data_IF_571125017899
#
_entry.id   IF_571125017899
#
_cell.length_a   1.000
_cell.length_b   1.000
_cell.length_c   1.000
_cell.angle_alpha   90.00
_cell.angle_beta   90.00
_cell.angle_gamma   90.00
#
_symmetry.space_group_name_H-M   'P 1'
#
loop_
_entity.id
_entity.type
_entity.pdbx_description
1 polymer ?
#
# COMPACT_ATOMS: atom_id res chain seq x y z
N UNK A 1 -14.06 13.44 40.56
CA UNK A 1 -14.29 12.80 38.77
C UNK A 1 -13.37 13.41 38.13
N UNK A 2 -12.75 12.22 37.37
CA UNK A 2 -11.54 12.50 35.87
C UNK A 2 -11.98 10.39 35.39
N UNK A 3 -13.17 10.34 34.55
CA UNK A 3 -12.93 9.36 33.65
C UNK A 3 -12.07 9.55 32.71
N UNK A 4 -11.10 8.85 32.58
CA UNK A 4 -10.16 8.68 31.27
C UNK A 4 -10.20 8.17 30.07
N UNK A 5 -10.91 8.15 29.40
CA UNK A 5 -11.58 7.21 28.23
C UNK A 5 -10.34 6.82 27.67
N UNK A 6 -9.90 5.51 27.85
CA UNK A 6 -8.68 4.71 26.86
C UNK A 6 -9.61 4.55 25.52
N UNK A 7 -9.20 5.11 24.49
CA UNK A 7 -10.06 4.89 23.21
C UNK A 7 -9.41 3.46 22.35
N UNK A 8 -9.73 2.61 22.69
CA UNK A 8 -8.95 1.48 22.21
C UNK A 8 -8.97 1.12 20.72
N UNK A 9 -7.23 1.20 20.00
CA UNK A 9 -6.99 0.74 18.80
C UNK A 9 -7.35 -0.44 18.65
N UNK A 10 -7.93 -0.47 17.79
CA UNK A 10 -8.38 -1.84 17.10
C UNK A 10 -7.19 -2.32 15.96
N UNK A 11 -6.20 -2.84 16.64
CA UNK A 11 -5.50 -3.83 15.42
C UNK A 11 -6.00 -5.07 14.67
N UNK A 12 -6.42 -4.34 13.63
CA UNK A 12 -6.61 -5.47 12.62
C UNK A 12 -5.42 -6.32 12.41
N UNK A 13 -5.92 -7.61 13.11
CA UNK A 13 -4.40 -8.48 12.56
C UNK A 13 -4.78 -9.45 11.27
N UNK A 14 -4.46 -9.10 10.12
CA UNK A 14 -3.88 -9.78 8.71
C UNK A 14 -2.97 -10.95 8.99
N UNK A 15 -3.83 -11.81 9.34
CA UNK A 15 -2.92 -13.34 9.36
C UNK A 15 -2.83 -13.98 7.90
N UNK A 16 -1.68 -13.93 7.47
CA UNK A 16 -1.44 -14.06 6.30
C UNK A 16 -0.65 -15.92 6.21
N UNK A 17 -1.58 -16.61 6.18
CA UNK A 17 -0.90 -17.73 5.81
C UNK A 17 -0.63 -18.55 4.11
N UNK A 18 0.82 -18.00 4.60
CA UNK A 18 1.39 -18.30 3.33
C UNK A 18 1.72 -20.09 3.19
N UNK A 19 0.62 -20.96 2.64
CA UNK A 19 0.44 -22.15 1.97
C UNK A 19 0.75 -22.27 1.08
N UNK A 20 2.41 -22.90 0.93
CA UNK A 20 3.05 -24.27 -0.09
C UNK A 20 2.38 -23.79 -1.44
N UNK A 21 3.28 -22.93 -2.24
CA UNK A 21 3.23 -23.56 -3.54
C UNK A 21 5.09 -23.03 -3.82
N UNK A 22 5.47 -24.79 -4.31
CA UNK A 22 6.86 -24.85 -4.60
C UNK A 22 7.06 -24.71 -6.58
N UNK A 23 7.56 -23.34 -6.88
CA UNK A 23 8.15 -23.47 -7.91
C UNK A 23 9.48 -23.62 -7.83
N UNK A 24 10.39 -24.63 -7.84
CA UNK A 24 11.97 -24.72 -7.81
C UNK A 24 12.23 -24.73 -9.51
N UNK A 25 12.07 -23.24 -9.48
CA UNK A 25 12.25 -22.41 -10.35
C UNK A 25 13.10 -20.96 -9.94
N UNK A 26 14.37 -21.74 -10.69
CA UNK A 26 15.40 -20.42 -10.07
C UNK A 26 15.19 -19.33 -8.87
N UNK A 27 14.85 -19.41 -7.96
CA UNK A 27 14.55 -18.14 -7.24
C UNK A 27 15.01 -17.27 -7.20
N UNK A 28 15.06 -15.75 -8.15
CA UNK A 28 15.89 -14.70 -7.78
C UNK A 28 15.83 -14.61 -6.43
N UNK A 29 17.62 -15.12 -5.82
CA UNK A 29 17.68 -14.93 -4.70
C UNK A 29 17.35 -13.46 -4.55
N UNK A 30 16.60 -12.83 -3.78
CA UNK A 30 16.77 -11.28 -3.13
C UNK A 30 17.59 -11.26 -2.07
N UNK A 31 18.12 -10.27 -1.76
CA UNK A 31 18.79 -10.28 -0.41
C UNK A 31 18.20 -9.29 0.57
N UNK A 32 18.36 -9.48 1.84
CA UNK A 32 18.12 -8.46 3.08
C UNK A 32 18.11 -7.36 2.59
N UNK A 33 19.57 -6.88 1.94
CA UNK A 33 19.97 -5.29 1.44
C UNK A 33 18.65 -5.09 0.38
N UNK A 34 18.61 -5.78 -0.21
CA UNK A 34 17.72 -5.22 -1.53
C UNK A 34 16.10 -5.06 -0.94
N UNK A 35 15.58 -6.35 -0.40
CA UNK A 35 14.20 -5.65 0.09
C UNK A 35 14.27 -4.41 1.67
N UNK A 36 14.89 -3.92 2.04
CA UNK A 36 15.55 -2.98 2.95
C UNK A 36 15.18 -1.57 1.68
N UNK A 37 16.24 -1.96 0.71
CA UNK A 37 16.38 -0.90 -0.30
C UNK A 37 14.56 -0.78 -0.80
N UNK A 38 13.99 -1.62 -1.57
CA UNK A 38 12.50 -1.43 -1.76
C UNK A 38 11.47 -1.01 -0.87
N UNK A 39 11.72 -1.10 0.42
CA UNK A 39 11.04 -0.85 1.63
C UNK A 39 11.08 0.33 1.88
N UNK A 40 12.26 1.00 1.70
CA UNK A 40 12.67 2.85 1.83
C UNK A 40 12.29 3.49 0.86
N UNK A 41 12.02 3.06 -0.67
CA UNK A 41 11.38 3.21 -1.65
C UNK A 41 10.18 3.32 -1.64
N UNK A 42 9.02 2.29 -0.67
CA UNK A 42 8.10 2.43 -0.85
C UNK A 42 7.56 3.27 0.31
N UNK A 43 8.19 3.85 1.13
CA UNK A 43 8.08 5.18 2.20
C UNK A 43 8.30 5.95 1.15
N UNK A 44 8.81 6.09 0.23
CA UNK A 44 9.25 7.20 -0.48
C UNK A 44 10.41 8.59 -0.18
N UNK A 45 11.39 7.31 0.12
CA UNK A 45 12.63 7.70 0.72
C UNK A 45 13.84 7.13 -0.37
N UNK A 46 14.83 7.73 -0.48
CA UNK A 46 16.19 7.51 -0.68
C UNK A 46 16.47 5.80 -0.53
N UNK A 47 16.51 4.94 -1.66
CA UNK A 47 16.86 3.60 -1.35
C UNK A 47 18.23 3.31 -2.57
N UNK A 48 18.61 3.95 -3.14
CA UNK A 48 20.16 3.90 -3.76
C UNK A 48 20.91 2.77 -3.24
N UNK A 49 21.21 2.49 -2.10
CA UNK A 49 22.29 1.67 -1.85
C UNK A 49 21.13 1.51 -0.29
N UNK A 50 21.76 0.46 0.34
CA UNK A 50 21.39 -0.46 1.66
C UNK A 50 21.90 0.96 2.66
N UNK A 51 23.01 0.87 2.82
CA UNK A 51 23.06 2.06 3.99
C UNK A 51 22.68 3.37 4.00
N UNK A 52 22.42 4.25 2.56
CA UNK A 52 21.02 5.05 2.45
C UNK A 52 19.42 4.35 2.94
N UNK A 53 19.20 3.26 2.38
CA UNK A 53 17.87 3.03 2.84
C UNK A 53 17.61 2.78 4.46
N UNK A 54 18.43 2.15 5.08
CA UNK A 54 18.74 1.92 6.35
C UNK A 54 18.85 2.97 7.42
N UNK A 55 19.76 4.25 6.57
CA UNK A 55 19.56 5.53 7.57
C UNK A 55 18.13 6.34 7.24
N UNK A 56 18.04 6.25 6.33
CA UNK A 56 17.03 6.70 5.60
C UNK A 56 15.60 6.25 6.65
N UNK A 57 15.56 5.12 6.88
CA UNK A 57 14.70 4.61 7.43
C UNK A 57 14.95 4.76 8.84
N UNK A 58 15.51 4.67 9.74
CA UNK A 58 15.71 5.10 10.99
C UNK A 58 15.84 6.73 10.96
N UNK A 59 15.93 7.64 10.07
CA UNK A 59 15.54 9.10 9.99
C UNK A 59 14.41 9.66 10.49
N UNK A 60 13.13 8.42 9.92
CA UNK A 60 12.07 8.66 10.23
C UNK A 60 11.16 7.80 11.54
N UNK A 61 12.12 7.48 11.95
CA UNK A 61 12.05 5.95 13.53
C UNK A 61 11.90 4.72 13.43
N UNK A 62 11.84 4.30 12.23
CA UNK A 62 12.05 2.97 11.73
C UNK A 62 13.42 2.19 12.27
N UNK A 63 13.24 1.39 13.16
CA UNK A 63 13.65 0.19 13.97
C UNK A 63 14.71 -0.92 13.32
N UNK A 64 15.18 -0.81 12.57
CA UNK A 64 16.13 -2.64 12.18
C UNK A 64 16.72 -2.94 12.76
N UNK A 65 16.48 -4.38 13.14
CA UNK A 65 17.24 -5.16 13.57
C UNK A 65 17.87 -5.17 14.05
N UNK A 66 19.36 -4.88 14.88
CA UNK A 66 20.42 -5.18 15.01
C UNK A 66 21.27 -6.28 14.89
N UNK A 67 21.90 -6.56 13.64
CA UNK A 67 22.54 -8.00 13.55
C UNK A 67 21.87 -8.51 12.48
N UNK A 68 21.37 -8.11 11.15
CA UNK A 68 20.64 -8.08 9.85
C UNK A 68 22.11 -7.85 9.02
N UNK A 69 22.31 -9.19 8.46
CA UNK A 69 22.99 -9.49 7.11
C UNK A 69 22.71 -8.66 5.77
N UNK A 70 23.21 -7.55 5.34
CA UNK A 70 22.45 -7.51 4.43
C UNK A 70 22.82 -7.97 2.81
N UNK A 71 23.85 -9.00 3.25
CA UNK A 71 24.13 -9.68 1.75
C UNK A 71 23.60 -11.07 1.82
N UNK A 72 23.00 -11.23 3.08
CA UNK A 72 22.54 -13.14 3.15
C UNK A 72 21.43 -12.72 2.48
N UNK A 73 20.52 -13.80 2.23
CA UNK A 73 19.46 -14.52 1.43
C UNK A 73 18.21 -14.04 2.12
N UNK A 74 17.31 -13.13 2.21
CA UNK A 74 16.27 -13.03 2.75
C UNK A 74 15.18 -14.16 2.71
N UNK A 75 14.79 -14.55 4.26
CA UNK A 75 13.95 -15.56 4.53
C UNK A 75 12.45 -14.84 5.52
N UNK A 76 11.87 -15.31 5.24
CA UNK A 76 10.28 -15.39 5.80
C UNK A 76 10.46 -14.81 6.86
N UNK A 77 11.31 -15.09 8.11
CA UNK A 77 11.51 -14.67 9.32
C UNK A 77 12.19 -13.46 9.51
N UNK A 78 12.92 -13.35 8.57
CA UNK A 78 13.53 -11.90 8.25
C UNK A 78 12.53 -10.57 7.75
N UNK A 79 12.01 -11.17 6.47
CA UNK A 79 10.72 -10.11 6.27
C UNK A 79 9.62 -9.71 7.60
N UNK A 80 9.45 -10.70 8.25
CA UNK A 80 8.60 -10.63 9.58
C UNK A 80 8.92 -9.74 10.56
N UNK A 81 10.40 -9.98 10.61
CA UNK A 81 11.28 -8.80 11.93
C UNK A 81 11.27 -7.57 11.48
N UNK A 82 11.32 -7.46 9.76
CA UNK A 82 11.66 -6.13 9.63
C UNK A 82 10.25 -5.29 9.13
N UNK A 83 9.69 -5.95 9.01
CA UNK A 83 7.79 -5.89 8.65
C UNK A 83 6.99 -5.13 10.37
N UNK A 84 8.10 -5.89 11.26
CA UNK A 84 7.20 -5.60 12.36
C UNK A 84 7.79 -4.03 13.03
N UNK A 85 8.97 -3.94 12.43
CA UNK A 85 9.93 -2.38 12.75
C UNK A 85 8.82 -1.82 12.33
N UNK A 86 8.24 -1.48 11.30
CA UNK A 86 7.74 -0.76 10.06
C UNK A 86 6.46 -0.44 10.47
N UNK A 87 5.63 -1.55 11.64
CA UNK A 87 4.94 -1.60 12.13
C UNK A 87 3.63 -2.55 11.68
N UNK A 88 4.01 -3.01 10.54
CA UNK A 88 3.33 -4.40 10.05
C UNK A 88 3.61 -5.32 10.78
N UNK A 89 2.28 -6.05 11.31
CA UNK A 89 2.43 -7.64 12.12
C UNK A 89 2.43 -8.76 10.84
N UNK A 90 3.31 -9.19 10.31
CA UNK A 90 3.50 -10.07 9.60
C UNK A 90 4.20 -11.43 10.38
N UNK A 91 3.38 -12.60 10.12
CA UNK A 91 3.35 -14.04 11.26
C UNK A 91 3.51 -14.65 9.90
N UNK A 92 5.28 -15.55 10.00
CA UNK A 92 5.40 -16.65 9.55
C UNK A 92 5.06 -17.92 10.48
N UNK A 93 4.66 -18.95 9.75
CA UNK A 93 5.04 -20.69 10.44
C UNK A 93 6.31 -21.24 10.27
N UNK A 94 7.14 -20.50 8.84
CA UNK A 94 8.32 -21.21 8.43
C UNK A 94 9.87 -20.18 8.48
N UNK A 95 10.10 -19.41 9.25
CA UNK A 95 11.31 -18.50 9.54
C UNK A 95 11.92 -18.51 8.57
N UNK A 96 12.72 -20.11 8.53
CA UNK A 96 14.00 -20.39 7.73
C UNK A 96 13.42 -20.75 6.52
N UNK A 97 12.49 -20.21 6.11
CA UNK A 97 12.22 -20.67 3.95
C UNK A 97 12.49 -18.99 3.81
N UNK A 98 13.30 -19.53 2.60
CA UNK A 98 13.66 -18.53 1.27
C UNK A 98 12.52 -17.67 1.15
N UNK A 99 12.27 -16.57 1.15
CA UNK A 99 11.28 -15.90 0.82
C UNK A 99 12.26 -15.12 -0.96
N UNK A 100 10.99 -15.56 -1.68
CA UNK A 100 11.53 -15.28 -3.03
C UNK A 100 11.10 -13.83 -3.43
N UNK A 101 11.75 -13.55 -4.34
CA UNK A 101 11.51 -12.19 -5.39
C UNK A 101 10.00 -11.90 -5.67
N UNK A 102 9.22 -13.22 -6.21
CA UNK A 102 8.23 -13.04 -6.54
C UNK A 102 7.36 -12.39 -5.23
N UNK A 103 7.39 -13.23 -4.12
CA UNK A 103 7.11 -13.64 -3.19
C UNK A 103 7.23 -11.96 -2.23
N UNK A 104 8.34 -10.91 -2.66
CA UNK A 104 9.04 -9.77 -2.39
C UNK A 104 7.30 -8.88 -3.46
N UNK A 105 7.67 -9.01 -4.59
CA UNK A 105 6.59 -8.47 -5.39
C UNK A 105 5.22 -8.35 -4.41
N UNK A 106 4.79 -9.65 -4.37
CA UNK A 106 3.36 -9.82 -3.60
C UNK A 106 2.92 -8.91 -2.49
N UNK A 107 3.97 -8.93 -1.66
CA UNK A 107 4.62 -8.44 -0.19
C UNK A 107 3.97 -6.80 -0.59
N UNK A 108 4.74 -6.70 -1.86
CA UNK A 108 5.21 -5.05 -1.76
C UNK A 108 3.42 -4.69 -2.12
N UNK A 109 2.99 -5.53 -3.14
CA UNK A 109 1.45 -5.31 -4.17
C UNK A 109 0.50 -5.07 -2.87
N UNK A 110 0.51 -6.07 -1.77
CA UNK A 110 -0.43 -6.41 -0.78
C UNK A 110 -0.43 -4.85 0.41
N UNK A 111 1.01 -4.36 0.73
CA UNK A 111 1.52 -3.79 1.92
C UNK A 111 2.18 -2.20 1.41
N UNK A 112 1.88 -2.24 0.08
CA UNK A 112 2.06 -0.62 -0.69
C UNK A 112 1.81 0.43 0.14
N UNK A 113 0.25 0.53 0.17
CA UNK A 113 -0.68 1.68 0.75
C UNK A 113 -0.45 1.79 2.16
N UNK A 114 0.01 0.77 2.90
CA UNK A 114 -0.10 0.68 4.46
C UNK A 114 1.42 1.25 4.36
N UNK A 115 2.34 0.85 3.74
CA UNK A 115 4.01 1.53 3.82
C UNK A 115 4.16 3.05 3.49
N UNK A 116 3.11 3.28 2.56
CA UNK A 116 3.42 4.55 1.84
C UNK A 116 2.36 5.73 2.79
N UNK A 117 1.53 5.06 3.96
CA UNK A 117 0.86 5.87 4.74
C UNK A 117 1.45 6.99 5.87
N UNK A 118 2.70 7.01 6.08
CA UNK A 118 3.57 8.20 7.11
C UNK A 118 3.96 9.41 6.72
N UNK A 119 3.72 9.47 5.56
CA UNK A 119 4.78 10.35 4.54
C UNK A 119 3.82 11.33 3.72
N UNK A 120 2.85 12.17 4.64
CA UNK A 120 1.91 13.32 4.30
C UNK A 120 1.58 13.77 2.98
N UNK A 121 0.93 13.32 2.12
CA UNK A 121 -0.34 13.88 1.40
C UNK A 121 -0.90 12.03 1.01
N UNK A 122 -2.00 12.13 1.74
CA UNK A 122 -2.87 11.73 1.31
C UNK A 122 -3.86 12.04 0.45
N UNK A 123 -3.30 11.88 -0.94
CA UNK A 123 -4.25 12.07 -2.04
C UNK A 123 -5.07 11.35 -2.29
N UNK A 124 -6.44 11.42 -1.65
CA UNK A 124 -7.99 11.22 -1.97
C UNK A 124 -8.06 10.26 -3.28
N UNK A 125 -7.27 9.86 -3.79
CA UNK A 125 -7.56 8.78 -4.97
C UNK A 125 -8.93 7.33 -4.67
N UNK A 126 -10.19 8.15 -4.20
CA UNK A 126 -11.03 6.76 -4.04
C UNK A 126 -10.82 5.70 -4.88
N UNK A 127 -10.63 4.20 -4.03
CA UNK A 127 -10.59 3.28 -4.96
C UNK A 127 -12.21 2.65 -5.37
N UNK A 128 -12.26 3.67 -6.50
CA UNK A 128 -13.91 3.35 -7.17
C UNK A 128 -13.27 1.86 -8.16
N UNK A 129 -13.60 0.64 -7.42
CA UNK A 129 -13.37 -0.70 -8.29
C UNK A 129 -13.81 -0.44 -9.04
N UNK A 130 -13.98 -1.36 -10.44
CA UNK A 130 -14.58 -1.48 -11.50
C UNK A 130 -13.30 -2.94 -12.39
N UNK A 131 -13.41 -3.87 -12.18
CA UNK A 131 -13.22 -4.82 -12.96
C UNK A 131 -14.48 -5.29 -13.77
N UNK A 132 -14.67 -5.04 -14.55
CA UNK A 132 -16.08 -5.41 -15.56
C UNK A 132 -15.22 -6.05 -17.16
N UNK A 133 -15.54 -7.04 -16.98
CA UNK A 133 -15.36 -7.80 -18.19
C UNK A 133 -16.30 -7.20 -19.58
N UNK A 134 -16.48 -6.92 -19.96
CA UNK A 134 -17.38 -6.11 -21.12
C UNK A 134 -17.22 -6.44 -22.48
N UNK A 135 -17.64 -7.76 -23.09
CA UNK A 135 -17.93 -7.86 -24.25
C UNK A 135 -18.06 -6.87 -25.17
N UNK A 136 -17.69 -6.72 -26.52
CA UNK A 136 -18.25 -6.42 -27.88
C UNK A 136 -19.47 -5.19 -27.78
N UNK A 137 -19.11 -4.35 -27.82
CA UNK A 137 -20.06 -3.27 -29.20
C UNK A 137 -19.50 -2.19 -29.92
N UNK A 138 -19.33 -1.98 -31.13
CA UNK A 138 -19.32 -1.14 -32.27
C UNK A 138 -19.54 -0.05 -31.95
N UNK A 139 -19.03 1.29 -30.96
CA UNK A 139 -19.30 2.54 -30.96
C UNK A 139 -17.86 3.39 -32.11
N UNK A 140 -18.59 4.32 -32.62
CA UNK A 140 -17.28 5.00 -33.29
C UNK A 140 -16.48 5.96 -32.66
N UNK A 141 -15.49 5.92 -33.30
CA UNK A 141 -14.25 6.50 -32.85
C UNK A 141 -14.23 7.93 -32.07
N UNK A 142 -13.69 8.26 -30.44
CA UNK A 142 -13.93 9.16 -29.62
C UNK A 142 -13.58 10.31 -30.67
N UNK A 143 -14.57 11.39 -31.02
CA UNK A 143 -13.81 12.90 -31.65
C UNK A 143 -13.55 13.97 -31.24
N UNK A 144 -12.27 14.37 -30.76
CA UNK A 144 -11.97 15.39 -29.68
C UNK A 144 -12.74 16.88 -30.09
N UNK A 145 -12.93 16.71 -31.24
CA UNK A 145 -13.54 17.96 -31.82
C UNK A 145 -14.66 18.33 -31.10
N UNK A 146 -15.85 17.66 -31.13
CA UNK A 146 -17.19 18.46 -30.74
C UNK A 146 -17.31 18.99 -29.18
N UNK A 147 -16.92 20.02 -29.38
CA UNK A 147 -17.18 21.03 -28.39
C UNK A 147 -18.16 21.54 -28.74
N UNK A 148 -19.29 21.20 -28.32
CA UNK A 148 -20.54 21.46 -28.48
C UNK A 148 -20.96 22.60 -27.22
N UNK A 149 -21.59 24.00 -27.64
CA UNK A 149 -21.97 24.88 -27.24
C UNK A 149 -23.79 24.22 -27.13
N UNK A 150 -24.08 24.27 -26.00
CA UNK A 150 -25.46 24.36 -26.18
C UNK A 150 -26.30 23.88 -24.61
N UNK A 151 -26.93 24.60 -23.40
CA UNK A 151 -27.94 25.24 -23.42
C UNK A 151 -28.56 26.02 -22.04
N UNK A 152 -28.87 27.40 -22.38
CA UNK A 152 -29.47 28.24 -21.22
C UNK A 152 -30.47 27.68 -21.51
N UNK A 153 -31.12 27.80 -20.15
CA UNK A 153 -32.53 27.15 -19.68
C UNK A 153 -32.96 27.77 -18.40
N UNK A 154 -33.81 29.26 -18.83
CA UNK A 154 -34.46 29.79 -17.96
C UNK A 154 -35.69 29.06 -17.13
N UNK A 155 -36.13 28.02 -15.94
CA UNK A 155 -36.96 28.40 -15.59
C UNK A 155 -37.34 28.98 -14.20
N UNK A 156 -38.37 29.95 -14.28
CA UNK A 156 -38.68 30.17 -12.92
C UNK A 156 -39.83 29.26 -11.85
N UNK A 157 -38.92 29.23 -11.18
CA UNK A 157 -39.83 28.09 -9.76
C UNK A 157 -40.60 29.25 -9.09
N UNK A 158 -41.77 29.41 -9.06
CA UNK A 158 -42.70 29.89 -8.56
C UNK A 158 -42.74 30.49 -7.08
N UNK A 159 -42.90 31.65 -6.89
CA UNK A 159 -42.54 32.09 -4.85
C UNK A 159 -44.19 31.94 -4.62
N UNK A 160 -44.24 31.21 -3.64
CA UNK A 160 -45.34 30.83 -2.37
C UNK A 160 -45.14 31.89 -1.18
N UNK A 161 -45.70 32.90 -1.11
CA UNK A 161 -45.53 34.39 0.56
C UNK A 161 -46.68 33.25 1.28
N UNK A 162 -45.86 32.72 2.31
CA UNK A 162 -47.04 32.32 3.23
C UNK A 162 -47.68 33.36 4.15
N UNK A 163 -48.74 33.40 4.03
CA UNK A 163 -49.81 34.49 5.31
C UNK A 163 -49.65 33.88 6.66
N UNK A 164 -49.37 35.15 7.54
CA UNK A 164 -49.88 35.20 8.57
C UNK A 164 -51.22 36.48 8.92
N UNK A 165 -52.34 36.00 9.48
CA UNK A 165 -53.32 36.49 10.46
C UNK A 165 -54.25 35.64 10.66
#
# INVERSE_FOLDING_TARGET
MAIIKRIGTIAAAAALCLGLVTPAMAASDITVGEFVQRLAVAKGLAGTDVTVASNSLRGIGVRLPSGLDYGSHLTEGTVAEISRAVGLTVRTSNPENAFTAQQTETFFVSFGDDLAGDGGMRSHTNPGGGSGPGNGESGPPFDPFTKGKHGKGKGKGVFTPTEPE
#
